data_IF_279550235026
#
_entry.id   IF_279550235026
#
_cell.length_a   1.000
_cell.length_b   1.000
_cell.length_c   1.000
_cell.angle_alpha   90.00
_cell.angle_beta   90.00
_cell.angle_gamma   90.00
#
_symmetry.space_group_name_H-M   'P 1'
#
loop_
_entity.id
_entity.type
_entity.pdbx_description
1 polymer ?
#
# COMPACT_ATOMS: atom_id res chain seq x y z
N UNK A 1 12.27 13.30 -6.17
CA UNK A 1 12.73 12.27 -5.97
C UNK A 1 11.77 11.94 -5.18
N UNK A 2 12.17 10.55 -4.71
CA UNK A 2 11.62 9.43 -3.49
C UNK A 2 11.89 9.89 -2.20
N UNK A 3 11.21 9.46 -1.47
CA UNK A 3 11.87 9.58 -0.17
C UNK A 3 12.86 8.70 0.35
N UNK A 4 13.08 8.00 -0.03
CA UNK A 4 14.24 6.76 0.32
C UNK A 4 15.14 7.89 0.01
N UNK A 5 15.43 8.48 -1.52
CA UNK A 5 16.49 8.73 -1.97
C UNK A 5 16.85 9.78 -1.57
N UNK A 6 15.46 10.86 -0.86
CA UNK A 6 15.95 12.06 0.09
C UNK A 6 16.33 12.00 0.97
N UNK A 7 16.10 10.66 2.22
CA UNK A 7 16.44 10.41 3.34
C UNK A 7 17.99 10.02 3.15
N UNK A 8 18.50 9.20 2.30
CA UNK A 8 19.78 8.66 2.15
C UNK A 8 20.58 9.84 1.36
N UNK A 9 20.35 10.65 0.59
CA UNK A 9 21.23 12.03 0.54
C UNK A 9 21.05 13.38 1.38
N UNK A 10 19.84 13.12 2.44
CA UNK A 10 19.86 13.94 3.23
C UNK A 10 20.09 13.18 5.01
N UNK A 11 20.97 12.79 5.93
CA UNK A 11 21.21 12.07 7.11
C UNK A 11 19.98 13.21 8.18
N UNK A 12 20.44 14.20 8.09
CA UNK A 12 19.40 15.05 9.24
C UNK A 12 18.24 15.35 8.66
N UNK A 13 17.91 14.94 7.72
CA UNK A 13 16.57 15.29 7.53
C UNK A 13 15.28 14.53 8.72
N UNK A 14 14.03 15.52 9.28
CA UNK A 14 13.13 15.14 10.10
C UNK A 14 12.22 14.29 9.39
N UNK A 15 11.94 13.43 10.28
CA UNK A 15 11.86 11.83 9.98
C UNK A 15 10.72 11.99 10.26
N UNK A 16 10.07 12.14 11.64
CA UNK A 16 9.26 12.72 12.45
C UNK A 16 8.19 13.64 11.22
N UNK A 17 8.65 15.21 10.91
CA UNK A 17 7.78 15.27 9.67
C UNK A 17 7.63 14.31 8.64
N UNK A 18 8.60 14.15 7.53
CA UNK A 18 8.37 13.35 6.52
C UNK A 18 7.07 12.19 7.08
N UNK A 19 6.98 11.24 8.18
CA UNK A 19 6.24 10.40 8.67
C UNK A 19 4.92 10.79 9.01
N UNK A 20 4.64 12.13 9.94
CA UNK A 20 3.54 13.00 9.78
C UNK A 20 2.71 13.23 8.56
N UNK A 21 3.53 14.22 7.64
CA UNK A 21 2.91 14.45 6.62
C UNK A 21 2.02 13.51 5.17
N UNK A 22 3.19 11.96 5.90
CA UNK A 22 2.53 10.45 4.84
C UNK A 22 1.16 10.47 5.50
N UNK A 23 0.82 10.76 6.83
CA UNK A 23 -0.08 10.20 7.68
C UNK A 23 -1.26 11.20 6.97
N UNK A 24 -0.83 12.45 7.27
CA UNK A 24 -1.72 13.40 6.75
C UNK A 24 -2.05 13.38 5.60
N UNK A 25 -1.32 12.80 4.69
CA UNK A 25 -1.75 12.88 2.89
C UNK A 25 -2.88 11.56 3.09
N UNK A 26 -2.29 10.41 3.65
CA UNK A 26 -3.44 9.47 3.49
C UNK A 26 -4.74 9.06 4.50
N UNK A 27 -4.73 10.11 5.51
CA UNK A 27 -6.24 10.62 5.94
C UNK A 27 -6.85 10.96 5.34
N UNK A 28 -5.99 11.82 4.51
CA UNK A 28 -7.19 12.98 3.65
C UNK A 28 -8.05 11.52 2.38
N UNK A 29 -6.68 10.95 1.95
CA UNK A 29 -7.89 9.84 0.73
C UNK A 29 -8.75 9.43 1.63
N UNK A 30 -8.40 8.76 2.96
CA UNK A 30 -9.66 7.76 3.54
C UNK A 30 -10.47 8.51 3.86
N UNK A 31 -10.48 10.01 4.47
CA UNK A 31 -11.53 11.06 5.18
C UNK A 31 -12.30 10.99 3.57
N UNK A 32 -11.89 10.72 2.31
CA UNK A 32 -12.36 10.82 1.17
C UNK A 32 -12.75 9.59 0.17
N UNK A 33 -13.11 8.96 0.78
CA UNK A 33 -13.33 7.54 0.79
C UNK A 33 -12.71 7.02 -0.22
N UNK A 34 -11.65 7.32 -0.85
CA UNK A 34 -10.04 6.27 -1.42
C UNK A 34 -8.95 5.99 -0.23
N UNK A 35 -9.10 5.03 -1.41
CA UNK A 35 -8.29 3.58 -1.02
C UNK A 35 -7.12 3.62 -1.55
N UNK A 36 -5.70 4.06 -1.32
CA UNK A 36 -4.18 4.41 -2.14
C UNK A 36 -4.12 2.89 -3.12
N UNK A 37 -4.05 1.89 -1.79
CA UNK A 37 -4.05 0.20 -2.51
C UNK A 37 -2.26 0.01 -3.08
N UNK A 38 -1.52 1.16 -3.17
CA UNK A 38 0.01 0.80 -3.36
C UNK A 38 0.71 1.67 -2.96
N UNK A 39 0.32 2.05 -1.71
CA UNK A 39 1.67 2.92 -0.63
C UNK A 39 2.31 2.48 -0.32
N UNK A 40 3.88 2.74 -0.55
CA UNK A 40 4.89 2.17 -0.92
C UNK A 40 6.24 3.17 -0.81
N UNK A 41 7.19 2.88 -0.33
CA UNK A 41 8.55 4.08 -0.37
C UNK A 41 9.22 4.63 -1.52
N UNK A 42 8.16 4.29 -2.67
CA UNK A 42 8.47 4.52 -4.47
C UNK A 42 7.54 5.30 -4.88
N UNK A 43 6.36 5.70 -3.82
CA UNK A 43 5.25 6.07 -4.55
C UNK A 43 4.82 7.15 -3.03
N UNK A 44 6.06 7.75 -2.70
CA UNK A 44 6.02 9.06 -1.74
C UNK A 44 7.19 9.64 -2.77
N UNK A 45 6.96 11.16 -3.27
CA UNK A 45 7.54 12.12 -3.31
C UNK A 45 7.98 13.08 -2.52
N UNK A 46 9.44 13.78 -3.04
CA UNK A 46 9.40 15.01 -1.72
C UNK A 46 9.58 16.30 -3.30
N UNK A 47 8.57 16.81 -2.28
CA UNK A 47 8.74 18.29 -3.03
C UNK A 47 9.93 19.26 -3.01
N UNK A 48 10.17 20.30 -3.65
CA UNK A 48 10.95 21.57 -3.59
C UNK A 48 11.21 22.21 -2.00
N UNK A 49 10.26 21.96 -1.63
CA UNK A 49 9.70 22.48 -0.20
C UNK A 49 10.32 21.14 0.99
N UNK A 50 10.38 20.17 0.42
CA UNK A 50 10.79 19.25 1.79
C UNK A 50 9.93 18.14 1.95
N UNK A 51 8.33 18.47 1.46
CA UNK A 51 6.98 17.47 1.64
C UNK A 51 7.01 16.73 1.30
N UNK A 52 6.55 15.71 1.67
CA UNK A 52 6.16 13.75 1.41
C UNK A 52 4.91 14.60 0.70
N UNK A 53 5.09 13.83 -0.78
CA UNK A 53 3.47 13.45 -1.26
C UNK A 53 3.34 12.33 -1.52
N UNK A 54 1.78 11.93 -1.49
CA UNK A 54 1.38 10.47 -2.17
C UNK A 54 1.45 10.89 -3.61
N UNK A 55 2.01 9.82 -4.13
CA UNK A 55 1.69 9.59 -5.54
C UNK A 55 1.22 7.74 -6.44
N UNK A 56 1.05 7.72 -7.44
CA UNK A 56 0.88 6.74 -8.18
C UNK A 56 -0.19 6.11 -7.70
N UNK A 57 -1.34 7.35 -8.17
CA UNK A 57 -3.31 6.42 -7.65
C UNK A 57 -3.59 5.00 -8.75
N UNK A 58 -2.66 4.59 -9.69
CA UNK A 58 -3.20 4.27 -11.31
C UNK A 58 -4.18 2.93 -10.51
N UNK A 59 -4.00 2.08 -9.04
CA UNK A 59 -4.96 1.37 -8.59
C UNK A 59 -5.90 1.57 -7.38
N UNK A 60 -5.98 3.22 -7.12
CA UNK A 60 -6.67 3.74 -6.17
C UNK A 60 -8.23 3.20 -6.70
N UNK A 61 -8.95 3.06 -4.54
CA UNK A 61 -10.31 2.53 -5.49
C UNK A 61 -11.21 3.62 -4.72
N UNK A 62 -11.95 4.31 -4.98
CA UNK A 62 -13.65 4.72 -4.47
C UNK A 62 -14.08 3.78 -3.81
N UNK A 63 -14.00 4.00 -2.61
CA UNK A 63 -15.07 3.01 -1.70
C UNK A 63 -16.53 2.87 -1.84
N UNK A 64 -17.20 3.93 -2.75
CA UNK A 64 -18.50 4.21 -3.11
C UNK A 64 -18.49 3.36 -4.26
N UNK A 65 -17.37 2.95 -5.16
CA UNK A 65 -17.77 2.45 -6.60
C UNK A 65 -17.26 0.97 -6.28
N UNK A 66 -16.85 0.22 -5.29
CA UNK A 66 -15.76 -1.04 -5.37
C UNK A 66 -16.24 -1.94 -4.64
N UNK A 67 -17.69 -2.42 -5.37
CA UNK A 67 -18.25 -3.80 -5.42
C UNK A 67 -18.41 -4.47 -6.43
N UNK A 68 -17.73 -3.78 -7.59
CA UNK A 68 -17.44 -4.31 -8.84
C UNK A 68 -16.15 -4.18 -9.48
N UNK A 69 -15.28 -5.44 -9.29
CA UNK A 69 -14.16 -5.90 -10.67
C UNK A 69 -13.18 -5.21 -10.94
N UNK A 70 -12.41 -6.00 -11.33
CA UNK A 70 -10.54 -5.90 -11.74
C UNK A 70 -9.60 -5.47 -11.39
N UNK A 71 -8.75 -6.03 -11.53
CA UNK A 71 -7.04 -5.50 -11.55
C UNK A 71 -6.02 -6.60 -11.11
N UNK A 72 -5.97 -8.04 -10.88
CA UNK A 72 -4.81 -8.75 -10.17
C UNK A 72 -3.68 -9.20 -11.20
N UNK A 73 -3.76 -8.75 -12.22
CA UNK A 73 -2.23 -8.21 -13.32
C UNK A 73 -1.13 -7.35 -12.74
N UNK A 74 -0.81 -6.81 -11.47
CA UNK A 74 0.13 -5.90 -11.31
C UNK A 74 0.77 -6.91 -9.56
N UNK A 75 0.68 -7.98 -9.20
CA UNK A 75 0.91 -8.69 -8.17
C UNK A 75 1.48 -8.93 -7.55
N UNK A 76 2.80 -8.75 -8.49
CA UNK A 76 4.00 -9.76 -8.61
C UNK A 76 4.98 -9.01 -8.01
N UNK A 77 4.77 -7.46 -7.92
CA UNK A 77 6.43 -6.51 -7.48
C UNK A 77 5.66 -5.87 -6.14
N UNK A 78 5.04 -6.14 -5.45
CA UNK A 78 4.62 -5.44 -4.49
C UNK A 78 4.84 -6.12 -3.10
N UNK A 79 4.74 -7.75 -2.97
CA UNK A 79 4.88 -8.56 -2.05
C UNK A 79 4.76 -8.42 -1.00
N UNK A 80 6.04 -7.38 -0.48
CA UNK A 80 6.32 -6.98 0.87
C UNK A 80 6.20 -5.76 1.52
N UNK A 81 4.96 -5.46 0.80
CA UNK A 81 4.12 -4.65 1.40
C UNK A 81 2.78 -4.67 1.46
N UNK A 82 2.20 -6.12 1.11
CA UNK A 82 0.83 -6.52 1.59
C UNK A 82 0.64 -6.58 2.49
N UNK A 83 -0.59 -6.63 3.03
CA UNK A 83 -0.92 -7.09 4.58
C UNK A 83 -1.23 -8.29 4.55
N UNK A 84 -1.04 -8.93 5.83
CA UNK A 84 -1.24 -10.72 5.83
C UNK A 84 -2.24 -11.33 5.17
N UNK A 85 -3.55 -10.60 5.57
CA UNK A 85 -4.70 -11.16 4.57
C UNK A 85 -4.38 -11.37 3.42
N UNK A 86 -3.84 -10.40 3.14
CA UNK A 86 -3.49 -9.90 1.43
C UNK A 86 -3.46 -11.49 0.80
N UNK A 87 -2.35 -12.10 1.28
CA UNK A 87 -1.44 -13.26 1.23
C UNK A 87 -1.56 -14.17 1.66
N UNK A 88 -2.41 -14.11 2.82
CA UNK A 88 -3.27 -15.68 2.95
C UNK A 88 -4.95 -15.76 3.39
N UNK A 89 -6.02 -15.39 2.63
CA UNK A 89 -7.16 -15.21 2.78
C UNK A 89 -7.73 -15.68 4.16
N UNK A 90 -7.40 -16.98 4.31
CA UNK A 90 -7.77 -18.22 5.07
C UNK A 90 -7.21 -19.01 6.02
N UNK A 91 -5.95 -18.16 6.07
CA UNK A 91 -5.06 -18.96 7.28
C UNK A 91 -4.43 -20.05 7.28
N UNK A 92 -4.46 -20.41 5.70
CA UNK A 92 -4.67 -22.24 5.27
C UNK A 92 -2.29 -22.29 5.67
N UNK A 93 -2.41 -23.24 5.73
CA UNK A 93 -0.87 -23.58 6.16
C UNK A 93 -0.75 -24.47 4.78
N UNK A 94 0.48 -23.95 4.00
CA UNK A 94 1.22 -24.12 2.75
C UNK A 94 1.50 -25.38 2.45
N UNK A 95 0.88 -26.27 2.71
CA UNK A 95 1.81 -28.03 3.50
C UNK A 95 0.72 -28.71 2.50
N UNK A 96 -0.66 -28.29 2.48
CA UNK A 96 -1.79 -29.18 1.59
C UNK A 96 -1.84 -29.05 -0.31
N UNK A 97 -1.11 -30.34 -0.80
CA UNK A 97 -0.74 -30.27 -1.97
C UNK A 97 -1.82 -30.17 -2.82
N UNK A 98 -2.97 -29.71 -3.09
CA UNK A 98 -4.32 -29.57 -3.82
C UNK A 98 -4.37 -28.78 -4.97
N UNK A 99 -4.03 -28.84 -6.08
CA UNK A 99 -4.16 -27.98 -7.15
C UNK A 99 -4.99 -27.46 -7.84
N UNK A 100 -5.81 -27.79 -7.33
CA UNK A 100 -7.41 -27.92 -7.99
C UNK A 100 -8.04 -25.82 -7.13
N UNK A 101 -7.57 -25.66 -6.31
CA UNK A 101 -7.67 -24.52 -5.40
C UNK A 101 -7.42 -23.25 -6.14
N UNK A 102 -6.90 -22.91 -7.66
CA UNK A 102 -6.05 -21.97 -8.40
C UNK A 102 -7.32 -20.94 -8.74
N UNK A 103 -8.53 -21.09 -9.11
CA UNK A 103 -9.68 -20.50 -10.11
C UNK A 103 -10.41 -20.06 -8.50
N UNK A 104 -10.41 -20.33 -7.24
CA UNK A 104 -11.24 -19.59 -5.95
C UNK A 104 -10.09 -18.91 -5.49
N UNK A 105 -9.44 -18.74 -5.39
CA UNK A 105 -8.09 -17.65 -5.16
C UNK A 105 -8.67 -16.36 -5.76
N UNK A 106 -9.19 -16.32 -7.04
CA UNK A 106 -9.66 -14.79 -7.88
C UNK A 106 -11.16 -14.22 -7.31
N UNK A 107 -12.11 -15.20 -6.14
CA UNK A 107 -13.44 -14.75 -6.07
C UNK A 107 -12.97 -13.81 -4.38
N UNK A 108 -11.64 -14.58 -3.60
CA UNK A 108 -11.54 -14.03 -2.55
C UNK A 108 -10.33 -13.17 -2.40
N UNK A 109 -9.91 -12.57 -3.67
CA UNK A 109 -9.44 -11.59 -3.50
C UNK A 109 -9.88 -10.63 -2.85
N UNK A 110 -8.78 -10.68 -1.83
CA UNK A 110 -9.19 -9.37 -0.24
C UNK A 110 -9.31 -8.64 -0.73
N UNK A 111 -10.22 -7.40 -0.51
CA UNK A 111 -10.02 -6.30 -1.18
C UNK A 111 -9.38 -5.31 -0.54
N UNK A 112 -8.39 -4.45 -1.08
CA UNK A 112 -8.01 -3.29 -0.51
C UNK A 112 -8.86 -2.49 0.18
N UNK A 113 -8.52 -2.44 1.11
CA UNK A 113 -9.27 -1.07 2.37
C UNK A 113 -8.70 -0.04 2.92
N UNK A 114 -9.16 1.05 3.83
CA UNK A 114 -8.19 1.63 4.38
C UNK A 114 -7.46 1.26 6.01
N UNK A 115 -7.83 -0.12 6.33
CA UNK A 115 -6.70 -0.96 6.97
C UNK A 115 -5.68 -1.59 6.27
N UNK A 116 -5.82 -1.57 4.75
CA UNK A 116 -4.48 -2.93 4.40
C UNK A 116 -3.79 -1.00 4.08
N UNK A 117 -3.64 0.07 4.15
CA UNK A 117 -3.29 1.30 3.55
C UNK A 117 -2.78 1.87 4.99
N UNK A 118 -3.46 1.41 6.35
CA UNK A 118 -2.43 1.00 7.27
C UNK A 118 -1.29 0.59 7.13
N UNK A 119 -1.55 -0.96 7.37
CA UNK A 119 -0.61 -1.48 7.70
C UNK A 119 0.86 -1.08 6.20
N UNK A 120 0.32 -0.91 5.22
CA UNK A 120 1.40 -0.26 4.31
C UNK A 120 2.09 0.67 5.09
N UNK A 121 1.46 1.48 5.31
CA UNK A 121 2.13 2.70 5.97
C UNK A 121 3.29 2.30 6.92
N UNK A 122 2.55 2.03 8.06
CA UNK A 122 3.42 0.85 8.67
C UNK A 122 4.89 0.64 8.58
N UNK A 123 4.81 -0.43 7.88
CA UNK A 123 6.05 -0.71 6.59
C UNK A 123 6.38 0.19 5.75
N UNK A 124 5.57 1.32 5.64
CA UNK A 124 6.93 2.44 4.87
C UNK A 124 7.80 3.25 6.60
N UNK A 125 7.30 3.04 7.71
CA UNK A 125 7.79 3.78 8.52
C UNK A 125 8.89 2.54 9.27
N UNK A 126 8.87 1.39 8.96
CA UNK A 126 9.64 -0.05 9.62
C UNK A 126 10.80 0.59 8.43
N UNK A 127 10.85 -0.03 7.72
CA UNK A 127 11.80 -0.21 6.69
C UNK A 127 12.96 1.00 6.38
N UNK A 128 13.91 1.13 7.68
CA UNK A 128 14.82 2.08 7.31
C UNK A 128 16.06 1.62 7.42
#
# INVERSE_FOLDING_TARGET
GTILNYINANKQADILYLVRGIACGLAYLHQSEVVHADLKSDNILISPEGDPLLTDFGISRTLVVTHILTGLSNLMGSVRWMATELLNPNGRSLDDSDAEDRTLMTEFAVAQTKETDIWAFGMVVYVR
#
